data_IF_717083238393
#
_entry.id   IF_717083238393
#
_cell.length_a   1.000
_cell.length_b   1.000
_cell.length_c   1.000
_cell.angle_alpha   90.00
_cell.angle_beta   90.00
_cell.angle_gamma   90.00
#
_symmetry.space_group_name_H-M   'P 1'
#
loop_
_entity.id
_entity.type
_entity.pdbx_description
1 polymer ?
#
# COMPACT_ATOMS: atom_id res chain seq x y z
N UNK A 1 5.36 -2.35 -12.94
CA UNK A 1 5.49 -1.37 -11.41
C UNK A 1 5.06 0.20 -11.80
N UNK A 2 5.25 0.96 -13.16
CA UNK A 2 5.22 2.09 -13.80
C UNK A 2 3.50 2.21 -13.65
N UNK A 3 2.63 1.16 -14.13
CA UNK A 3 1.55 1.09 -14.40
C UNK A 3 0.51 0.87 -13.19
N UNK A 4 1.58 0.53 -12.44
CA UNK A 4 0.96 -0.16 -10.72
C UNK A 4 0.82 1.66 -10.44
N UNK A 5 1.93 2.27 -10.10
CA UNK A 5 2.35 3.70 -10.21
C UNK A 5 0.94 4.60 -10.63
N UNK A 6 0.80 4.16 -11.59
CA UNK A 6 -0.37 5.30 -12.69
C UNK A 6 -1.65 5.21 -12.15
N UNK A 7 -2.11 3.72 -11.90
CA UNK A 7 -3.54 3.52 -11.22
C UNK A 7 -3.25 3.88 -10.03
N UNK A 8 -2.11 3.47 -8.88
CA UNK A 8 -2.41 4.45 -8.04
C UNK A 8 -2.84 5.78 -7.60
N UNK A 9 -2.19 6.41 -8.79
CA UNK A 9 -2.30 8.02 -8.61
C UNK A 9 -3.38 8.34 -9.03
N UNK A 10 -4.56 7.41 -9.56
CA UNK A 10 -5.75 7.97 -9.83
C UNK A 10 -6.28 7.59 -8.78
N UNK A 11 -5.93 6.42 -8.50
CA UNK A 11 -7.40 6.03 -6.80
C UNK A 11 -7.24 6.61 -6.27
N UNK A 12 -6.01 7.59 -5.57
CA UNK A 12 -5.37 8.61 -4.52
C UNK A 12 -6.33 9.83 -5.10
N UNK A 13 -6.34 10.51 -6.66
CA UNK A 13 -7.53 11.50 -6.97
C UNK A 13 -8.98 11.16 -6.60
N UNK A 14 -9.52 10.13 -6.61
CA UNK A 14 -10.85 10.07 -6.13
C UNK A 14 -10.90 9.48 -4.89
N UNK A 15 -10.00 8.94 -4.05
CA UNK A 15 -9.67 9.06 -2.29
C UNK A 15 -10.30 10.55 -2.12
N UNK A 16 -8.94 11.51 -2.42
CA UNK A 16 -9.27 12.61 -2.27
C UNK A 16 -10.57 13.98 -2.20
N UNK A 17 -11.48 13.20 -3.76
CA UNK A 17 -12.71 14.07 -3.61
C UNK A 17 -13.88 13.28 -3.00
N UNK A 18 -13.80 11.74 -1.97
CA UNK A 18 -14.76 11.21 -1.76
C UNK A 18 -14.63 11.79 0.02
N UNK A 19 -13.07 12.29 0.24
CA UNK A 19 -12.84 12.42 1.82
C UNK A 19 -13.38 13.43 2.29
N UNK A 20 -14.28 14.35 1.57
CA UNK A 20 -15.20 15.29 2.23
C UNK A 20 -16.46 14.96 2.19
N UNK A 21 -16.70 14.14 1.90
CA UNK A 21 -18.20 13.19 2.06
C UNK A 21 -17.90 12.33 3.28
N UNK A 22 -17.09 10.86 3.29
CA UNK A 22 -16.68 10.18 3.95
C UNK A 22 -15.40 9.59 4.95
N UNK A 23 -15.93 9.13 6.12
CA UNK A 23 -14.55 9.49 6.76
C UNK A 23 -13.37 8.04 6.25
N UNK A 24 -12.40 8.23 6.25
CA UNK A 24 -11.06 7.77 5.87
C UNK A 24 -11.42 5.97 5.95
N UNK A 25 -11.83 5.38 7.35
CA UNK A 25 -12.27 4.00 7.58
C UNK A 25 -13.44 3.47 6.24
N UNK A 26 -13.85 4.36 6.21
CA UNK A 26 -15.66 3.98 5.24
C UNK A 26 -14.93 3.55 3.86
N UNK A 27 -13.80 4.49 3.49
CA UNK A 27 -13.56 4.47 2.35
C UNK A 27 -12.45 3.01 1.94
N UNK A 28 -11.91 3.06 3.38
CA UNK A 28 -11.04 1.30 3.14
C UNK A 28 -11.40 0.18 3.02
N UNK A 29 -12.93 0.45 3.96
CA UNK A 29 -13.70 -0.76 3.83
C UNK A 29 -14.23 -0.66 2.39
N UNK A 30 -15.15 0.22 1.40
CA UNK A 30 -15.55 -0.47 0.07
C UNK A 30 -14.90 -0.64 -0.84
N UNK A 31 -13.32 -0.13 -0.41
CA UNK A 31 -12.67 -0.37 -1.37
C UNK A 31 -11.63 -2.15 -1.29
N UNK A 32 -11.65 -2.56 0.13
CA UNK A 32 -11.10 -3.55 0.45
C UNK A 32 -12.73 -4.33 -0.03
N UNK A 33 -14.10 -4.29 0.25
CA UNK A 33 -14.98 -4.92 -0.15
C UNK A 33 -14.75 -5.44 -1.93
N UNK A 34 -14.79 -3.97 -2.31
CA UNK A 34 -14.17 -4.25 -3.61
C UNK A 34 -13.21 -4.58 -4.45
N UNK A 35 -12.43 -4.91 -4.21
CA UNK A 35 -10.86 -5.33 -4.14
C UNK A 35 -10.97 -6.66 -3.65
N UNK A 36 -11.57 -7.33 -2.40
CA UNK A 36 -11.69 -8.89 -1.59
C UNK A 36 -12.92 -9.14 -3.25
N UNK A 37 -14.24 -8.92 -3.70
CA UNK A 37 -15.10 -9.71 -4.74
C UNK A 37 -14.03 -9.51 -5.98
N UNK A 38 -13.85 -8.49 -6.22
CA UNK A 38 -13.12 -8.90 -7.72
C UNK A 38 -11.66 -9.84 -7.59
N UNK A 39 -10.64 -9.94 -6.39
CA UNK A 39 -9.98 -10.48 -6.45
C UNK A 39 -10.22 -12.17 -6.45
N UNK A 40 -11.74 -12.63 -5.33
CA UNK A 40 -12.42 -13.48 -5.30
C UNK A 40 -13.16 -14.39 -6.99
N UNK A 41 -13.69 -12.89 -7.88
CA UNK A 41 -13.80 -13.43 -9.04
C UNK A 41 -12.63 -14.05 -10.04
N UNK A 42 -11.60 -13.35 -9.70
CA UNK A 42 -9.91 -13.16 -10.57
C UNK A 42 -9.29 -14.81 -9.91
N UNK A 43 -9.76 -15.36 -8.68
CA UNK A 43 -9.56 -16.50 -8.15
C UNK A 43 -9.92 -17.84 -8.94
N UNK A 44 -11.09 -17.04 -9.22
CA UNK A 44 -12.23 -18.76 -9.40
C UNK A 44 -12.00 -18.56 -11.32
N UNK A 45 -11.66 -17.49 -11.97
CA UNK A 45 -11.38 -17.62 -13.26
C UNK A 45 -10.02 -18.33 -13.47
N UNK A 46 -8.72 -18.28 -12.84
CA UNK A 46 -7.69 -18.33 -13.14
C UNK A 46 -7.17 -19.90 -12.13
N UNK A 47 -8.33 -20.65 -11.72
CA UNK A 47 -8.65 -21.59 -11.04
C UNK A 47 -7.41 -21.36 -9.92
N UNK A 48 -7.14 -20.66 -9.13
CA UNK A 48 -6.08 -20.39 -7.70
C UNK A 48 -6.97 -21.14 -6.99
N UNK A 49 -6.01 -21.69 -5.94
CA UNK A 49 -6.32 -21.96 -4.77
C UNK A 49 -6.71 -20.31 -3.88
N UNK A 50 -7.81 -19.92 -2.75
CA UNK A 50 -8.03 -19.62 -2.16
C UNK A 50 -6.90 -19.69 -0.70
N UNK A 51 -6.43 -20.76 -0.55
CA UNK A 51 -5.35 -20.95 0.83
C UNK A 51 -4.01 -21.16 0.42
N UNK A 52 -3.73 -20.93 -1.12
CA UNK A 52 -2.14 -21.04 -1.15
C UNK A 52 -1.68 -22.24 -0.62
N UNK A 53 -0.48 -22.80 -0.90
CA UNK A 53 0.43 -23.70 -0.10
C UNK A 53 0.94 -22.97 0.73
N UNK A 54 1.78 -22.17 1.03
CA UNK A 54 2.02 -21.20 2.64
C UNK A 54 1.13 -20.32 3.16
N UNK A 55 0.35 -21.00 3.87
CA UNK A 55 -0.38 -19.99 4.43
C UNK A 55 -0.54 -19.46 5.37
N UNK A 56 0.51 -19.60 6.01
CA UNK A 56 1.16 -18.90 7.01
C UNK A 56 1.67 -17.19 6.52
N UNK A 57 2.29 -17.58 5.58
CA UNK A 57 3.40 -16.40 4.64
C UNK A 57 2.15 -15.61 4.34
N UNK A 58 1.08 -15.89 3.38
CA UNK A 58 -0.09 -15.61 2.85
C UNK A 58 -0.68 -14.58 3.83
N UNK A 59 -0.90 -14.72 4.89
CA UNK A 59 -1.61 -14.36 6.35
C UNK A 59 -1.12 -13.39 6.98
N UNK A 60 0.27 -13.45 6.73
CA UNK A 60 1.59 -12.59 7.42
C UNK A 60 1.55 -11.15 6.31
N UNK A 61 1.63 -11.27 5.14
CA UNK A 61 1.40 -10.56 3.76
C UNK A 61 0.29 -9.46 4.26
N UNK A 62 -1.46 -9.98 4.70
CA UNK A 62 -2.26 -9.83 4.60
C UNK A 62 -2.39 -8.61 6.19
N UNK A 63 -1.81 -9.23 6.71
CA UNK A 63 -2.63 -9.08 7.90
C UNK A 63 -1.54 -7.67 8.11
N UNK A 64 -0.10 -7.80 7.91
CA UNK A 64 1.13 -6.75 8.09
C UNK A 64 0.55 -5.77 6.69
N UNK A 65 0.27 -5.95 5.44
CA UNK A 65 -0.35 -5.07 4.61
C UNK A 65 -1.56 -4.21 5.23
N UNK A 66 -2.53 -4.99 5.96
CA UNK A 66 -3.53 -4.27 6.57
C UNK A 66 -3.22 -3.46 7.37
N UNK A 67 -2.30 -3.53 8.48
CA UNK A 67 -1.75 -2.57 9.04
C UNK A 67 -1.10 -1.95 9.19
N UNK A 68 -0.10 -2.02 8.02
CA UNK A 68 0.52 -0.88 7.25
C UNK A 68 -0.52 0.20 7.26
N UNK A 69 -1.47 -0.26 6.28
CA UNK A 69 -2.30 0.81 5.61
C UNK A 69 -3.09 1.62 6.52
N UNK A 70 -3.44 1.00 7.84
CA UNK A 70 -3.88 2.23 8.95
C UNK A 70 -2.91 3.50 9.22
N UNK A 71 -2.05 2.59 9.53
CA UNK A 71 -0.46 3.35 10.56
C UNK A 71 -0.37 4.75 9.12
N UNK A 72 -0.48 4.41 7.86
CA UNK A 72 -0.59 5.32 6.66
C UNK A 72 -1.34 6.33 6.52
N UNK A 73 -2.83 5.97 6.68
CA UNK A 73 -3.86 6.79 7.29
C UNK A 73 -4.09 7.52 8.28
N UNK A 74 -3.53 6.85 9.65
CA UNK A 74 -3.12 7.45 10.72
C UNK A 74 -2.16 8.73 10.50
N UNK A 75 -0.69 8.85 9.81
CA UNK A 75 -0.35 9.51 9.54
C UNK A 75 -0.88 10.70 8.59
N UNK A 76 -1.87 10.36 7.91
CA UNK A 76 -2.20 11.51 6.91
C UNK A 76 -3.01 12.29 7.65
N UNK A 77 -3.97 11.67 8.94
CA UNK A 77 -4.59 12.33 9.55
C UNK A 77 -3.95 13.72 10.42
N UNK A 78 -2.58 12.96 11.01
CA UNK A 78 -1.83 14.05 12.53
C UNK A 78 -0.62 14.69 11.32
N UNK A 79 -0.22 14.51 10.39
CA UNK A 79 0.76 15.16 9.61
C UNK A 79 -0.06 16.13 8.59
N UNK A 80 0.77 16.90 7.94
CA UNK A 80 0.71 17.58 6.42
C UNK A 80 0.87 16.77 5.79
N UNK A 81 0.22 16.70 4.22
CA UNK A 81 0.30 15.65 3.77
C UNK A 81 1.59 15.37 3.05
N UNK A 82 2.45 16.74 2.60
CA UNK A 82 3.87 17.00 2.26
C UNK A 82 4.79 15.52 2.86
N UNK A 83 4.16 15.90 4.14
CA UNK A 83 5.44 15.59 5.42
C UNK A 83 4.81 13.96 5.43
N UNK A 84 3.28 13.72 5.34
CA UNK A 84 3.20 12.27 5.86
C UNK A 84 3.56 11.56 4.55
N UNK A 85 3.76 11.70 3.19
CA UNK A 85 4.30 11.85 1.78
C UNK A 85 5.54 11.14 1.64
N UNK A 86 6.17 12.44 2.28
CA UNK A 86 7.72 12.29 2.20
C UNK A 86 8.21 10.96 2.80
N UNK A 87 7.39 10.94 4.12
CA UNK A 87 7.88 9.92 5.39
C UNK A 87 7.37 7.99 4.89
N UNK A 88 6.05 8.67 3.83
CA UNK A 88 5.76 7.14 3.32
C UNK A 88 6.66 6.55 2.77
N UNK A 89 7.38 7.86 1.46
CA UNK A 89 8.18 7.50 0.32
C UNK A 89 9.76 6.86 0.94
N UNK A 90 9.66 6.41 2.25
CA UNK A 90 10.80 5.89 2.92
C UNK A 90 10.88 4.25 2.76
N UNK A 91 9.45 3.85 2.30
CA UNK A 91 9.38 2.06 2.47
C UNK A 91 10.00 1.72 1.37
N UNK A 92 10.78 1.96 0.09
CA UNK A 92 11.56 1.74 -0.35
C UNK A 92 12.52 0.99 0.21
N UNK A 93 13.66 1.96 0.71
CA UNK A 93 14.71 1.90 2.00
C UNK A 93 14.41 0.88 2.75
N UNK A 94 13.42 0.27 3.58
CA UNK A 94 12.75 -0.36 4.64
C UNK A 94 12.15 -1.84 3.81
N UNK A 95 12.17 -2.03 2.28
CA UNK A 95 12.12 -2.89 1.28
C UNK A 95 13.18 -3.81 0.85
N UNK A 96 14.20 -2.83 0.28
CA UNK A 96 15.54 -3.10 0.30
C UNK A 96 16.29 -3.78 1.25
N UNK A 97 16.22 -3.15 2.63
CA UNK A 97 16.73 -3.93 3.99
C UNK A 97 16.22 -4.87 4.44
N UNK A 98 14.81 -5.35 4.34
CA UNK A 98 13.93 -6.10 4.73
C UNK A 98 14.23 -7.64 3.38
N UNK A 99 14.68 -6.86 2.40
CA UNK A 99 14.81 -8.26 1.20
C UNK A 99 15.96 -8.34 1.44
N UNK A 100 17.16 -8.18 1.99
CA UNK A 100 18.30 -8.61 2.01
C UNK A 100 18.28 -9.61 3.21
N UNK A 101 17.59 -9.22 4.36
CA UNK A 101 17.19 -10.21 5.25
C UNK A 101 16.76 -11.23 5.18
N UNK A 102 15.33 -11.09 4.68
CA UNK A 102 14.31 -11.81 4.42
C UNK A 102 14.19 -12.52 2.89
N UNK A 103 15.23 -12.49 2.03
CA UNK A 103 15.34 -13.35 0.86
C UNK A 103 16.36 -13.27 0.43
N UNK A 104 17.72 -13.00 1.06
CA UNK A 104 18.72 -12.72 0.56
C UNK A 104 19.24 -12.30 -0.45
N UNK A 105 18.42 -11.55 -1.37
CA UNK A 105 18.72 -10.39 -2.12
C UNK A 105 20.20 -9.75 -2.09
N UNK A 106 20.75 -10.06 -3.28
CA UNK A 106 22.40 -9.19 -3.48
C UNK A 106 21.66 -7.65 -4.41
N UNK A 107 21.71 -6.53 -4.01
CA UNK A 107 21.26 -5.44 -4.68
C UNK A 107 22.40 -4.94 -5.01
N UNK A 108 22.39 -4.44 -6.96
CA UNK A 108 23.25 -3.52 -7.14
C UNK A 108 23.80 -2.11 -6.35
N UNK A 109 24.47 -1.30 -6.79
CA UNK A 109 24.97 0.02 -5.96
C UNK A 109 23.94 0.65 -6.82
N UNK A 110 23.76 -0.03 -8.00
CA UNK A 110 22.21 1.47 -8.83
C UNK A 110 21.18 1.29 -7.70
N UNK A 111 20.64 0.39 -7.55
CA UNK A 111 19.35 0.17 -6.83
C UNK A 111 19.41 1.35 -5.85
N UNK A 112 20.32 1.45 -5.10
CA UNK A 112 20.81 2.12 -3.75
C UNK A 112 20.88 3.43 -3.83
N UNK A 113 21.85 3.96 -5.44
CA UNK A 113 21.81 5.58 -5.64
C UNK A 113 19.68 5.55 -6.43
N UNK A 114 19.33 4.82 -7.15
CA UNK A 114 17.83 5.26 -7.62
C UNK A 114 17.13 5.31 -6.58
N UNK A 115 17.26 4.62 -5.17
CA UNK A 115 16.65 4.95 -4.21
C UNK A 115 16.68 6.35 -3.63
N UNK A 116 17.95 6.71 -3.43
CA UNK A 116 18.76 7.91 -3.11
C UNK A 116 17.81 9.38 -3.55
N UNK A 117 18.21 9.42 -5.03
CA UNK A 117 17.91 9.41 -6.09
C UNK A 117 16.02 10.01 -5.65
N UNK A 118 15.36 8.81 -6.07
CA UNK A 118 14.35 8.85 -6.02
C UNK A 118 13.48 9.84 -4.80
N UNK A 119 14.10 9.43 -3.51
CA UNK A 119 13.57 9.99 -2.20
C UNK A 119 14.07 11.44 -2.27
N UNK A 120 15.51 12.01 -3.14
CA UNK A 120 15.72 13.18 -2.86
C UNK A 120 14.19 14.26 -4.12
N UNK A 121 14.25 13.51 -5.03
CA UNK A 121 13.06 14.12 -6.09
C UNK A 121 11.95 14.29 -5.35
N UNK A 122 11.35 13.10 -5.07
CA UNK A 122 10.20 13.13 -3.57
C UNK A 122 10.24 14.31 -2.84
N UNK A 123 11.18 14.62 -2.12
CA UNK A 123 11.64 15.38 -0.81
C UNK A 123 11.37 16.83 -1.50
N UNK A 124 12.01 17.22 -2.93
CA UNK A 124 12.05 18.68 -3.35
C UNK A 124 10.67 18.78 -4.24
N UNK A 125 9.87 17.71 -4.56
CA UNK A 125 8.68 18.17 -5.13
C UNK A 125 7.74 18.93 -3.96
N UNK A 126 7.44 18.21 -2.79
CA UNK A 126 6.81 19.12 -1.65
C UNK A 126 8.19 19.72 -1.25
N UNK A 127 8.59 20.75 -1.87
CA UNK A 127 9.32 22.04 -1.36
C UNK A 127 9.84 21.89 0.06
N UNK A 128 10.61 20.94 0.38
CA UNK A 128 11.53 20.20 1.86
C UNK A 128 10.27 20.91 2.53
N UNK A 129 9.29 19.85 2.96
CA UNK A 129 8.54 20.09 4.40
C UNK A 129 8.88 20.39 5.43
N UNK A 130 10.11 19.60 5.82
CA UNK A 130 10.74 19.75 6.99
C UNK A 130 11.85 20.57 7.61
N UNK A 131 12.17 21.68 6.33
CA UNK A 131 12.72 22.78 6.87
C UNK A 131 12.23 23.94 6.15
N UNK A 132 11.01 23.86 5.60
CA UNK A 132 10.40 25.11 4.90
C UNK A 132 8.75 25.53 5.92
N UNK A 133 8.60 24.06 6.99
CA UNK A 133 7.35 23.70 7.53
C UNK A 133 7.76 24.77 8.86
N UNK A 134 7.14 25.56 9.60
CA UNK A 134 6.66 26.22 10.83
C UNK A 134 6.67 25.02 12.03
N UNK A 135 5.96 23.95 11.34
CA UNK A 135 5.15 22.96 12.47
C UNK A 135 6.15 21.96 13.10
N UNK A 136 6.23 22.25 14.05
CA UNK A 136 7.03 21.06 15.03
C UNK A 136 6.61 19.59 14.96
N UNK A 137 6.79 18.38 13.91
CA UNK A 137 6.89 17.47 14.38
C UNK A 137 6.62 16.65 15.46
N UNK A 138 5.45 16.07 16.45
CA UNK A 138 5.54 15.37 17.91
C UNK A 138 5.91 14.21 17.44
N UNK A 139 6.66 13.58 18.14
CA UNK A 139 7.79 12.17 18.35
C UNK A 139 6.83 11.16 17.90
N UNK A 140 5.75 11.35 18.26
CA UNK A 140 4.57 9.81 17.97
C UNK A 140 3.68 10.36 17.07
N UNK A 141 3.83 11.47 16.01
CA UNK A 141 3.44 11.18 15.06
C UNK A 141 4.34 10.84 14.07
N UNK A 142 5.54 11.13 14.10
CA UNK A 142 6.76 10.75 13.11
C UNK A 142 7.00 9.27 13.28
N UNK A 143 6.96 8.69 14.77
CA UNK A 143 6.84 7.33 14.94
C UNK A 143 5.58 6.45 14.10
N UNK A 144 4.48 7.06 14.42
CA UNK A 144 3.16 6.66 13.33
C UNK A 144 3.56 6.34 11.92
N UNK A 145 4.26 7.17 11.51
CA UNK A 145 4.44 7.52 9.90
C UNK A 145 5.66 6.31 9.44
N UNK A 146 6.51 6.65 10.43
CA UNK A 146 7.68 5.40 9.88
C UNK A 146 7.54 4.24 10.35
N UNK A 147 6.67 3.80 11.42
CA UNK A 147 6.13 2.35 11.65
C UNK A 147 5.39 1.95 10.20
N UNK A 148 4.52 2.67 10.05
CA UNK A 148 3.31 2.91 8.45
C UNK A 148 4.58 2.52 7.37
N UNK A 149 5.71 3.37 6.95
CA UNK A 149 6.27 3.30 6.13
C UNK A 149 6.81 1.88 6.01
N UNK A 150 7.73 1.64 7.48
CA UNK A 150 8.56 0.54 7.41
C UNK A 150 7.92 -0.32 7.63
N UNK A 151 6.06 -1.07 7.29
CA UNK A 151 5.31 -2.26 7.81
C UNK A 151 5.01 -2.14 6.06
N UNK A 152 4.69 -1.29 5.55
CA UNK A 152 4.48 -1.24 4.14
C UNK A 152 5.73 -1.75 3.21
N UNK A 153 6.81 -1.43 3.53
CA UNK A 153 8.33 -2.75 2.77
C UNK A 153 8.21 -3.57 3.51
N UNK A 154 7.91 -4.18 4.44
CA UNK A 154 7.96 -5.12 5.28
C UNK A 154 7.01 -6.33 3.98
N UNK A 155 5.71 -5.58 3.75
CA UNK A 155 4.48 -6.43 2.87
C UNK A 155 5.40 -6.24 1.66
N UNK A 156 5.68 -5.50 1.25
CA UNK A 156 6.21 -5.55 -0.20
C UNK A 156 7.27 -6.65 -0.47
N UNK A 157 7.79 -7.17 0.65
CA UNK A 157 8.96 -8.07 0.75
C UNK A 157 8.31 -9.47 1.15
N UNK A 158 7.34 -9.22 1.84
CA UNK A 158 6.45 -10.74 1.73
C UNK A 158 5.42 -10.83 0.52
N UNK A 159 5.50 -9.78 -0.36
CA UNK A 159 4.57 -10.20 -1.85
C UNK A 159 6.13 -10.84 -2.49
N UNK A 160 7.07 -10.32 -2.68
CA UNK A 160 7.89 -11.21 -3.27
C UNK A 160 8.39 -12.74 -2.79
N UNK A 161 8.45 -12.83 -1.44
CA UNK A 161 8.43 -13.91 -0.84
C UNK A 161 7.31 -15.24 -1.31
N UNK A 162 6.34 -14.71 -1.29
CA UNK A 162 5.63 -15.52 -1.61
C UNK A 162 5.42 -15.75 -3.24
N UNK A 163 5.89 -14.99 -3.83
CA UNK A 163 5.85 -15.24 -5.29
C UNK A 163 6.94 -16.18 -5.77
N UNK A 164 8.25 -16.11 -4.61
CA UNK A 164 9.48 -17.13 -4.87
C UNK A 164 8.90 -18.20 -4.78
N UNK A 165 7.92 -18.79 -3.71
CA UNK A 165 7.60 -19.91 -3.39
C UNK A 165 6.49 -20.18 -4.05
N UNK A 166 6.32 -19.79 -5.07
CA UNK A 166 5.79 -20.03 -6.40
C UNK A 166 4.06 -19.69 -6.32
N UNK A 167 3.74 -19.50 -4.94
CA UNK A 167 1.98 -18.53 -4.89
C UNK A 167 1.47 -18.07 -5.73
N UNK A 168 -0.07 -17.80 -6.18
CA UNK A 168 -0.40 -17.28 -7.71
C UNK A 168 -0.70 -15.84 -6.85
N UNK A 169 -0.24 -15.26 -7.83
CA UNK A 169 -0.79 -13.60 -7.70
C UNK A 169 -2.03 -12.98 -7.27
N UNK A 170 -2.91 -13.86 -7.73
CA UNK A 170 -4.47 -13.79 -7.13
C UNK A 170 -4.60 -14.03 -5.93
N UNK A 171 -3.45 -14.84 -5.18
CA UNK A 171 -3.66 -15.56 -3.66
C UNK A 171 -3.32 -14.47 -3.39
N UNK A 172 -1.78 -14.25 -3.21
CA UNK A 172 -1.24 -13.47 -2.97
C UNK A 172 -2.17 -11.45 -2.74
N UNK A 173 -3.11 -11.28 -3.64
CA UNK A 173 -3.95 -10.25 -3.80
C UNK A 173 -5.08 -10.61 -2.55
N UNK A 174 -5.54 -11.55 -2.50
CA UNK A 174 -6.62 -11.74 -2.01
C UNK A 174 -6.72 -11.86 -0.27
N UNK A 175 -4.99 -11.76 0.25
CA UNK A 175 -5.51 -12.12 2.11
C UNK A 175 -5.05 -10.25 2.37
N UNK A 176 -4.66 -9.36 1.72
CA UNK A 176 -4.69 -7.79 1.60
C UNK A 176 -5.95 -7.14 2.34
N UNK A 177 -7.07 -7.84 1.04
CA UNK A 177 -8.44 -6.64 1.18
C UNK A 177 -9.26 -7.43 2.15
N UNK A 178 -8.52 -9.00 2.60
CA UNK A 178 -9.62 -9.58 3.36
C UNK A 178 -9.19 -9.18 5.05
N UNK A 179 -8.01 -8.90 5.11
CA UNK A 179 -7.57 -8.55 6.49
C UNK A 179 -8.03 -7.05 6.68
N UNK A 180 -8.02 -6.39 5.49
CA UNK A 180 -8.18 -4.70 5.59
C UNK A 180 -9.66 -4.51 5.74
N UNK A 181 -10.47 -5.17 5.20
CA UNK A 181 -11.96 -5.58 5.36
C UNK A 181 -12.35 -5.77 6.89
N UNK A 182 -11.85 -7.19 7.42
CA UNK A 182 -12.00 -7.72 8.84
C UNK A 182 -11.36 -6.44 9.79
N UNK A 183 -10.61 -5.87 9.54
CA UNK A 183 -10.03 -4.69 10.87
C UNK A 183 -10.92 -3.48 10.36
N UNK A 184 -11.25 -3.05 9.75
CA UNK A 184 -12.36 -1.94 9.14
C UNK A 184 -13.63 -1.94 9.54
N UNK A 185 -14.17 -3.34 9.82
CA UNK A 185 -15.35 -3.39 10.63
C UNK A 185 -15.84 -3.14 11.63
N UNK A 186 -15.10 -3.00 12.68
CA UNK A 186 -15.07 -2.21 14.26
C UNK A 186 -15.25 -1.08 14.36
N UNK A 187 -14.34 -0.32 13.52
CA UNK A 187 -14.60 1.18 13.53
C UNK A 187 -15.39 1.79 12.51
N UNK A 188 -16.02 0.99 11.76
CA UNK A 188 -16.74 1.84 10.80
C UNK A 188 -18.32 1.99 11.55
N UNK A 189 -18.64 1.22 12.35
CA UNK A 189 -20.22 0.97 12.64
C UNK A 189 -20.11 2.27 13.93
N UNK A 190 -18.81 3.35 14.75
CA UNK A 190 -19.30 4.01 14.72
C UNK A 190 -19.03 5.30 13.76
N UNK A 191 -18.61 5.56 13.00
CA UNK A 191 -18.42 6.06 11.96
C UNK A 191 -19.07 6.46 10.76
N UNK A 192 -20.19 5.66 10.16
CA UNK A 192 -21.01 5.35 9.34
C UNK A 192 -21.55 6.76 8.96
N UNK A 193 -21.74 6.99 7.85
CA UNK A 193 -22.00 7.94 7.49
C UNK A 193 -22.54 7.79 5.78
N UNK A 194 -23.91 7.67 5.13
CA UNK A 194 -24.28 6.91 4.25
C UNK A 194 -24.07 7.83 2.64
N UNK A 195 -23.31 7.49 2.25
CA UNK A 195 -22.55 7.92 0.94
C UNK A 195 -23.43 8.49 -0.29
N UNK A 196 -23.49 9.56 -0.55
CA UNK A 196 -24.14 10.15 -2.10
C UNK A 196 -24.00 9.15 -2.76
N UNK A 197 -24.97 9.42 -4.04
CA UNK A 197 -24.90 8.63 -5.15
C UNK A 197 -23.50 9.42 -5.96
N UNK A 198 -23.02 10.24 -6.10
CA UNK A 198 -21.65 10.79 -6.14
C UNK A 198 -20.82 9.93 -5.55
N UNK A 199 -20.61 10.04 -4.55
CA UNK A 199 -19.67 9.07 -3.69
C UNK A 199 -19.87 7.90 -4.01
N UNK A 200 -20.69 7.02 -4.47
CA UNK A 200 -20.61 5.50 -4.68
C UNK A 200 -19.98 5.72 -6.31
N UNK A 201 -20.22 6.48 -6.89
CA UNK A 201 -19.66 6.33 -8.01
C UNK A 201 -18.36 6.79 -7.86
N UNK A 202 -17.58 7.37 -6.99
CA UNK A 202 -16.17 7.73 -6.53
C UNK A 202 -15.48 6.40 -5.93
N UNK A 203 -16.53 5.47 -5.47
CA UNK A 203 -15.88 4.25 -4.56
C UNK A 203 -16.02 3.60 -5.56
N UNK A 204 -16.38 3.33 -6.42
CA UNK A 204 -16.47 2.25 -7.65
C UNK A 204 -14.64 2.60 -8.36
N UNK A 205 -14.48 3.68 -8.61
CA UNK A 205 -13.55 4.10 -9.18
C UNK A 205 -12.10 3.86 -8.55
N UNK A 206 -12.06 3.93 -7.28
CA UNK A 206 -10.71 3.82 -6.02
C UNK A 206 -11.28 2.39 -6.16
N UNK A 207 -11.85 1.53 -6.13
CA UNK A 207 -12.11 0.22 -6.07
C UNK A 207 -11.58 -0.51 -7.67
N UNK A 208 -11.79 0.11 -8.67
CA UNK A 208 -10.96 -0.60 -9.90
C UNK A 208 -9.93 -0.09 -9.55
N UNK A 209 -9.40 1.42 -9.81
CA UNK A 209 -7.79 1.41 -9.84
C UNK A 209 -7.27 0.89 -8.59
N UNK A 210 -7.97 0.74 -7.66
CA UNK A 210 -6.98 -0.28 -6.74
C UNK A 210 -7.00 -1.35 -7.29
N UNK A 211 -7.54 -2.31 -7.57
CA UNK A 211 -7.66 -3.61 -8.65
C UNK A 211 -6.25 -3.77 -9.19
N UNK A 212 -6.34 -2.75 -10.09
CA UNK A 212 -5.59 -2.55 -10.84
C UNK A 212 -4.00 -2.25 -10.45
N UNK A 213 -4.21 -1.28 -9.66
CA UNK A 213 -3.00 -0.87 -9.47
C UNK A 213 -2.11 -2.14 -8.63
N UNK A 214 -2.63 -3.22 -7.06
CA UNK A 214 -2.30 -4.02 -7.03
C UNK A 214 -2.09 -5.33 -7.78
N UNK A 215 -2.86 -5.34 -8.98
CA UNK A 215 -2.29 -6.59 -9.76
C UNK A 215 -1.03 -6.32 -10.26
N UNK A 216 -0.55 -5.17 -11.17
CA UNK A 216 0.40 -4.48 -11.62
C UNK A 216 1.29 -4.67 -10.61
N UNK A 217 1.52 -4.17 -9.09
CA UNK A 217 2.18 -4.49 -7.99
C UNK A 217 2.51 -6.20 -7.96
N UNK A 218 1.64 -6.69 -7.58
CA UNK A 218 2.23 -8.10 -7.32
C UNK A 218 2.83 -8.44 -8.62
N UNK A 219 2.40 -8.47 -9.32
CA UNK A 219 2.90 -9.31 -10.67
C UNK A 219 4.35 -8.12 -10.93
N UNK A 220 4.83 -7.45 -10.75
CA UNK A 220 5.74 -6.29 -10.33
C UNK A 220 6.99 -7.21 -9.52
N UNK A 221 6.45 -7.37 -8.28
CA UNK A 221 7.42 -8.09 -7.24
C UNK A 221 7.59 -9.59 -7.62
N UNK A 222 6.28 -10.04 -8.39
CA UNK A 222 6.74 -11.42 -9.45
C UNK A 222 7.95 -11.55 -9.86
N UNK A 223 8.05 -10.20 -10.91
CA UNK A 223 9.24 -10.39 -11.72
C UNK A 223 10.25 -10.27 -11.15
N UNK A 224 10.72 -9.26 -10.88
CA UNK A 224 11.80 -8.45 -10.18
C UNK A 224 12.19 -8.65 -8.78
N UNK A 225 13.30 -8.59 -8.14
CA UNK A 225 13.80 -8.30 -6.57
C UNK A 225 13.13 -7.32 -6.17
N UNK A 226 12.73 -7.43 -4.91
CA UNK A 226 11.99 -6.44 -4.34
C UNK A 226 12.72 -4.98 -4.33
N UNK A 227 13.96 -4.97 -4.13
CA UNK A 227 14.53 -3.30 -4.42
C UNK A 227 14.57 -3.03 -5.76
N UNK A 228 14.47 -3.30 -6.96
CA UNK A 228 14.40 -3.11 -8.25
C UNK A 228 12.98 -2.66 -8.09
N UNK A 229 11.93 -3.34 -7.65
CA UNK A 229 10.82 -3.39 -8.12
C UNK A 229 10.27 -2.03 -7.55
N UNK A 230 10.84 -1.78 -6.15
CA UNK A 230 10.47 -0.70 -4.84
C UNK A 230 11.08 0.45 -5.72
N UNK A 231 12.21 0.56 -6.38
CA UNK A 231 13.10 2.11 -6.76
C UNK A 231 11.95 2.48 -7.99
N UNK A 232 11.56 1.47 -8.50
CA UNK A 232 10.66 2.03 -10.21
C UNK A 232 9.13 3.13 -9.48
N UNK A 233 8.71 2.65 -8.14
CA UNK A 233 7.66 3.36 -7.70
C UNK A 233 7.64 4.65 -7.21
N UNK A 234 9.46 5.42 -7.41
CA UNK A 234 8.98 6.58 -7.07
C UNK A 234 8.72 7.60 -8.43
#
# INVERSE_FOLDING_TARGET
>A
MVLSAFFFCLMTIFVKLVASELETIQIVFFRGVFTLLTTYYLLKKYNASIWGNHRNILFLRGFIGSVALFFVYESLNRLSIPEATVIQYLYPIFTVIFSVFLLNEKLSINIYLAILLGLIGVYTIFEFPFILSKHIIGLDDLVIALVGSSLTGAAYVLVRKCSKLGESPYTIMFYFPFFSVLLSIPFMFSTWINPSFKAWFYILLIGIFTQLGQLFLTFGYKLLPAGKASSISY
#
